data_IF_416154987707
#
_entry.id   IF_416154987707
#
_cell.length_a   1.000
_cell.length_b   1.000
_cell.length_c   1.000
_cell.angle_alpha   90.00
_cell.angle_beta   90.00
_cell.angle_gamma   90.00
#
_symmetry.space_group_name_H-M   'P 1'
#
loop_
_entity.id
_entity.type
_entity.pdbx_description
1 polymer ?
#
# COMPACT_ATOMS: atom_id res chain seq x y z
N UNK A 1 -12.66 4.13 -8.17
CA UNK A 1 -12.32 3.14 -9.04
C UNK A 1 -11.34 1.84 -8.20
N UNK A 2 -11.13 0.78 -8.64
CA UNK A 2 -10.26 0.04 -7.88
C UNK A 2 -8.67 0.14 -8.74
N UNK A 3 -7.67 -0.39 -8.22
CA UNK A 3 -6.46 -1.09 -8.26
C UNK A 3 -6.73 -1.91 -9.09
N UNK A 4 -6.00 -2.13 -10.42
CA UNK A 4 -5.57 -3.30 -11.44
C UNK A 4 -5.42 -4.50 -10.90
N UNK A 5 -4.22 -4.16 -10.07
CA UNK A 5 -4.12 -5.25 -8.97
C UNK A 5 -4.95 -6.34 -7.96
N UNK A 6 -6.34 -5.13 -7.61
CA UNK A 6 -7.07 -5.90 -6.99
C UNK A 6 -8.31 -6.55 -7.97
N UNK A 7 -8.39 -6.23 -9.03
CA UNK A 7 -9.42 -7.00 -9.63
C UNK A 7 -10.06 -8.77 -9.35
N UNK A 8 -8.69 -8.97 -9.77
CA UNK A 8 -8.56 -10.65 -9.26
C UNK A 8 -8.85 -11.28 -7.87
N UNK A 9 -8.59 -10.41 -6.84
CA UNK A 9 -8.40 -10.79 -5.57
C UNK A 9 -10.24 -9.89 -5.46
N UNK A 10 -10.65 -9.02 -5.87
CA UNK A 10 -11.90 -8.66 -5.26
C UNK A 10 -12.95 -9.79 -5.96
N UNK A 11 -12.51 -10.18 -7.26
CA UNK A 11 -13.55 -11.40 -8.08
C UNK A 11 -13.24 -12.77 -7.41
N UNK A 12 -12.51 -13.03 -7.21
CA UNK A 12 -12.24 -14.14 -6.21
C UNK A 12 -12.94 -14.06 -5.02
N UNK A 13 -12.45 -13.05 -4.10
CA UNK A 13 -13.45 -12.66 -2.41
C UNK A 13 -14.62 -12.79 -3.03
N UNK A 14 -15.39 -11.98 -3.92
CA UNK A 14 -16.67 -11.72 -3.75
C UNK A 14 -17.21 -13.35 -4.53
N UNK A 15 -16.69 -14.28 -4.75
CA UNK A 15 -16.82 -15.62 -5.46
C UNK A 15 -17.08 -16.34 -4.10
N UNK A 16 -15.47 -16.54 -3.09
CA UNK A 16 -15.99 -17.03 -1.53
C UNK A 16 -16.91 -16.60 -0.94
N UNK A 17 -17.61 -15.31 -0.91
CA UNK A 17 -18.14 -14.85 0.00
C UNK A 17 -19.53 -15.14 0.00
N UNK A 18 -19.76 -15.14 -1.67
CA UNK A 18 -21.05 -15.72 -2.15
C UNK A 18 -21.67 -17.10 -2.11
N UNK A 19 -19.76 -17.82 -2.28
CA UNK A 19 -20.18 -19.48 -2.11
C UNK A 19 -20.65 -19.64 -0.65
N UNK A 20 -19.70 -18.93 0.51
CA UNK A 20 -19.46 -19.41 2.12
C UNK A 20 -20.86 -19.20 2.22
N UNK A 21 -21.47 -17.70 2.28
CA UNK A 21 -23.12 -17.68 2.65
C UNK A 21 -24.23 -18.55 2.12
N UNK A 22 -24.30 -18.75 0.45
CA UNK A 22 -25.03 -19.76 0.04
C UNK A 22 -25.07 -21.33 1.00
N UNK A 23 -23.67 -21.72 0.92
CA UNK A 23 -23.41 -23.08 1.65
C UNK A 23 -24.03 -23.01 3.46
N UNK A 24 -23.26 -21.87 4.24
CA UNK A 24 -23.98 -21.63 5.46
C UNK A 24 -25.34 -21.57 5.42
N UNK A 25 -26.36 -20.82 4.36
CA UNK A 25 -27.40 -21.21 4.17
C UNK A 25 -28.54 -22.73 4.53
N UNK A 26 -27.51 -23.40 4.01
CA UNK A 26 -27.92 -25.11 3.32
C UNK A 26 -27.84 -25.62 4.88
N UNK A 27 -26.45 -25.72 5.18
CA UNK A 27 -25.58 -26.35 6.29
C UNK A 27 -26.26 -26.24 7.91
N UNK A 28 -26.54 -24.87 8.04
CA UNK A 28 -27.05 -24.46 9.26
C UNK A 28 -28.62 -24.30 9.66
N UNK A 29 -29.27 -25.74 10.05
CA UNK A 29 -30.80 -25.00 10.51
C UNK A 29 -30.84 -24.24 11.02
N UNK A 30 -30.11 -23.76 11.93
CA UNK A 30 -30.31 -22.73 12.94
C UNK A 30 -30.01 -21.24 11.92
N UNK A 31 -31.08 -20.56 11.77
CA UNK A 31 -31.09 -19.05 11.25
C UNK A 31 -29.93 -18.09 11.43
N UNK A 32 -29.75 -18.18 12.52
CA UNK A 32 -28.84 -17.46 13.43
C UNK A 32 -27.74 -17.24 13.00
N UNK A 33 -27.01 -18.36 12.65
CA UNK A 33 -25.15 -19.00 12.25
C UNK A 33 -25.48 -18.17 10.90
N UNK A 34 -26.29 -18.81 10.09
CA UNK A 34 -26.44 -18.20 8.60
C UNK A 34 -26.25 -16.78 8.20
N UNK A 35 -27.16 -15.76 9.40
CA UNK A 35 -27.04 -14.59 9.51
C UNK A 35 -25.50 -14.11 9.81
N UNK A 36 -24.74 -14.36 10.68
CA UNK A 36 -24.06 -14.27 11.28
C UNK A 36 -22.80 -14.61 10.17
N UNK A 37 -22.90 -15.79 9.35
CA UNK A 37 -21.61 -15.85 8.25
C UNK A 37 -21.92 -14.88 7.71
N UNK A 38 -22.80 -14.38 7.16
CA UNK A 38 -23.73 -13.75 5.85
C UNK A 38 -22.94 -12.10 6.44
N UNK A 39 -23.24 -11.94 7.09
CA UNK A 39 -23.19 -10.78 7.94
C UNK A 39 -21.22 -10.11 8.08
N UNK A 40 -20.42 -11.61 8.45
CA UNK A 40 -19.05 -11.35 8.54
C UNK A 40 -18.16 -11.25 7.18
N UNK A 41 -18.84 -12.25 6.50
CA UNK A 41 -18.80 -12.11 4.86
C UNK A 41 -18.51 -11.04 4.26
N UNK A 42 -19.77 -9.80 4.08
CA UNK A 42 -20.40 -8.96 3.46
C UNK A 42 -19.02 -8.15 4.08
N UNK A 43 -18.91 -7.76 5.82
CA UNK A 43 -18.09 -6.59 6.04
C UNK A 43 -16.23 -6.80 5.71
N UNK A 44 -16.40 -8.81 5.65
CA UNK A 44 -14.61 -8.83 5.06
C UNK A 44 -14.65 -8.02 3.71
N UNK A 45 -15.70 -8.75 2.49
CA UNK A 45 -15.44 -8.16 1.14
C UNK A 45 -15.58 -6.60 1.08
N UNK A 46 -16.64 -5.87 2.30
CA UNK A 46 -16.43 -4.60 2.28
C UNK A 46 -14.62 -4.00 2.83
N UNK A 47 -14.32 -4.90 3.13
CA UNK A 47 -12.60 -4.54 3.64
C UNK A 47 -11.65 -4.85 2.46
N UNK A 48 -11.61 -5.59 2.37
CA UNK A 48 -10.87 -6.10 0.69
C UNK A 48 -11.27 -4.75 -0.05
N UNK A 49 -12.69 -4.27 -0.50
CA UNK A 49 -12.95 -3.06 -1.43
C UNK A 49 -12.34 -1.92 -1.25
N UNK A 50 -12.12 -2.28 -0.12
CA UNK A 50 -11.99 -0.67 1.06
C UNK A 50 -10.10 -0.64 1.04
N UNK A 51 -9.75 -2.06 0.59
CA UNK A 51 -8.10 -1.97 0.56
C UNK A 51 -7.82 -1.45 -0.86
N UNK A 52 -8.39 -2.09 -1.78
CA UNK A 52 -8.42 -2.16 -3.12
C UNK A 52 -8.94 -0.76 -4.09
N UNK A 53 -9.43 0.22 -2.73
CA UNK A 53 -10.03 1.28 -3.64
C UNK A 53 -8.69 2.34 -4.17
N UNK A 54 -8.99 2.72 -5.29
CA UNK A 54 -7.95 4.02 -5.96
C UNK A 54 -8.81 5.17 -6.24
N UNK A 55 -9.23 6.15 -5.58
CA UNK A 55 -9.41 7.37 -5.83
C UNK A 55 -8.45 8.32 -6.60
N UNK A 56 -9.36 8.85 -7.55
CA UNK A 56 -8.40 10.01 -8.33
C UNK A 56 -7.69 11.12 -7.14
N UNK A 57 -7.01 11.37 -6.99
CA UNK A 57 -6.03 12.45 -6.24
C UNK A 57 -5.86 13.75 -7.14
N UNK A 58 -6.32 14.93 -7.09
CA UNK A 58 -5.81 16.08 -7.28
C UNK A 58 -5.01 16.66 -6.80
N UNK A 59 -3.75 16.77 -6.73
CA UNK A 59 -2.70 17.26 -6.03
C UNK A 59 -2.18 18.64 -6.71
N UNK A 60 -2.22 19.91 -6.18
CA UNK A 60 -1.57 21.03 -6.64
C UNK A 60 -0.22 20.92 -7.03
N UNK A 61 -0.16 21.16 -8.69
CA UNK A 61 1.28 21.10 -9.23
C UNK A 61 1.97 22.19 -8.85
N UNK A 62 3.09 21.57 -7.97
CA UNK A 62 3.86 23.08 -7.69
C UNK A 62 5.07 22.63 -7.46
N UNK A 63 6.21 22.87 -8.21
CA UNK A 63 7.73 22.03 -8.97
C UNK A 63 8.41 22.37 -7.71
N UNK A 64 8.00 22.84 -6.36
CA UNK A 64 8.79 23.92 -5.63
C UNK A 64 8.26 23.25 -4.29
N UNK A 65 7.28 21.82 -4.53
CA UNK A 65 6.98 21.05 -3.38
C UNK A 65 7.17 19.50 -3.44
N UNK A 66 7.72 19.09 -2.89
CA UNK A 66 7.69 17.37 -2.69
C UNK A 66 6.16 16.64 -2.43
N UNK A 67 5.28 16.61 -2.88
CA UNK A 67 3.63 16.07 -2.72
C UNK A 67 4.36 14.21 -1.88
N UNK A 68 3.20 13.74 -0.69
CA UNK A 68 3.65 12.33 -0.48
C UNK A 68 3.18 11.71 -1.14
N UNK A 69 4.02 10.91 -1.20
CA UNK A 69 3.69 9.19 -2.06
C UNK A 69 2.37 8.99 -1.78
N UNK A 70 1.92 8.54 -0.71
CA UNK A 70 0.70 7.71 -0.09
C UNK A 70 0.25 8.49 0.81
N UNK A 71 -1.08 7.95 1.35
CA UNK A 71 -2.19 8.70 1.61
C UNK A 71 -1.51 7.80 3.57
N UNK A 72 -0.66 8.39 4.54
CA UNK A 72 -0.69 8.16 5.60
C UNK A 72 -0.14 9.21 6.65
N UNK A 73 0.59 8.66 7.80
CA UNK A 73 0.97 9.44 9.28
C UNK A 73 2.32 9.17 8.82
N UNK A 74 3.11 10.85 8.99
CA UNK A 74 4.80 11.12 9.19
C UNK A 74 4.66 10.07 10.26
N UNK A 75 5.60 9.07 10.57
CA UNK A 75 5.67 8.59 11.80
C UNK A 75 7.85 8.78 12.09
N UNK A 76 8.37 9.21 11.30
CA UNK A 76 9.83 9.28 11.81
C UNK A 76 10.56 10.63 10.23
N UNK A 77 10.69 11.42 11.27
CA UNK A 77 12.05 12.50 10.17
C UNK A 77 13.09 12.15 10.93
N UNK A 78 14.08 11.64 10.29
CA UNK A 78 15.66 11.56 10.84
C UNK A 78 16.56 11.49 9.53
N UNK A 79 17.56 12.21 9.93
CA UNK A 79 19.20 11.59 9.07
C UNK A 79 19.43 10.52 9.39
N UNK A 80 19.61 9.21 8.06
CA UNK A 80 20.25 8.39 8.46
C UNK A 80 21.25 8.08 7.14
N UNK A 81 21.92 7.32 7.30
CA UNK A 81 22.83 6.94 5.69
C UNK A 81 22.15 5.88 4.72
N UNK A 82 21.98 6.59 3.57
CA UNK A 82 21.80 5.69 2.70
C UNK A 82 22.63 4.95 2.17
N UNK A 83 22.80 3.17 2.07
CA UNK A 83 23.82 2.63 2.04
C UNK A 83 23.57 1.90 0.42
N UNK A 84 22.60 2.39 -0.25
CA UNK A 84 22.35 1.84 -1.96
C UNK A 84 22.50 2.19 -2.62
N UNK A 85 22.23 3.44 -2.84
CA UNK A 85 22.53 4.48 -4.41
C UNK A 85 23.06 5.86 -3.63
N UNK A 86 22.97 6.27 -2.58
CA UNK A 86 23.38 7.68 -2.13
C UNK A 86 25.09 7.50 -1.68
N UNK A 87 24.71 6.18 -0.81
CA UNK A 87 26.16 5.99 0.44
C UNK A 87 26.82 7.14 1.32
N UNK A 88 25.63 7.92 1.74
CA UNK A 88 25.71 9.33 2.37
C UNK A 88 24.65 9.97 2.98
N UNK A 89 24.50 10.74 4.07
CA UNK A 89 23.68 11.10 5.32
C UNK A 89 22.68 11.56 4.19
N UNK A 90 21.51 11.26 4.56
CA UNK A 90 20.43 11.84 3.69
C UNK A 90 19.21 11.78 4.91
N UNK A 91 18.03 12.93 4.58
CA UNK A 91 17.01 13.58 5.61
C UNK A 91 16.30 11.83 5.04
N UNK A 92 15.45 10.93 6.26
CA UNK A 92 14.56 10.11 5.89
C UNK A 92 13.08 10.92 6.32
N UNK A 93 12.28 10.59 5.23
CA UNK A 93 10.91 10.94 6.07
C UNK A 93 9.78 9.78 5.66
N UNK A 94 9.69 8.87 6.98
CA UNK A 94 8.89 7.71 7.03
C UNK A 94 7.18 7.50 7.18
N UNK A 95 6.42 7.13 6.47
CA UNK A 95 5.00 7.59 6.12
C UNK A 95 4.24 6.24 6.63
N UNK A 96 3.57 5.65 7.88
CA UNK A 96 3.41 4.72 8.06
C UNK A 96 1.59 4.67 7.37
N UNK A 97 1.57 3.64 6.58
CA UNK A 97 -0.17 3.02 5.70
C UNK A 97 -0.70 2.73 7.22
N UNK A 98 -1.83 3.10 7.39
CA UNK A 98 -2.85 1.94 7.92
C UNK A 98 -3.70 1.57 7.08
N UNK A 99 -4.19 -0.07 7.29
CA UNK A 99 -4.71 -0.94 6.37
C UNK A 99 -6.11 -0.19 5.95
N UNK A 100 -6.74 0.88 6.69
CA UNK A 100 -8.08 1.71 5.96
C UNK A 100 -7.79 2.57 5.10
N UNK A 101 -6.38 3.04 5.20
CA UNK A 101 -5.54 4.38 3.91
C UNK A 101 -6.04 3.38 2.59
N UNK A 102 -5.77 4.11 1.31
CA UNK A 102 -5.40 3.67 0.13
C UNK A 102 -4.22 3.10 0.01
N UNK A 103 -3.76 2.27 -0.33
CA UNK A 103 -2.93 1.37 -0.09
C UNK A 103 -2.42 1.26 -2.27
N UNK A 104 -2.36 2.56 -2.07
CA UNK A 104 -1.61 2.89 -3.56
C UNK A 104 -0.49 3.87 -3.31
N UNK A 105 1.40 3.86 -3.76
CA UNK A 105 1.66 4.02 -4.27
C UNK A 105 2.21 5.57 -4.96
N UNK A 106 2.55 6.62 -5.14
CA UNK A 106 2.43 7.27 -6.00
C UNK A 106 3.50 8.35 -6.19
N UNK A 107 4.33 8.90 -7.53
CA UNK A 107 5.47 9.26 -7.83
C UNK A 107 5.44 11.12 -6.90
N UNK A 108 6.01 11.10 -5.60
CA UNK A 108 6.15 12.74 -5.17
C UNK A 108 6.44 14.22 -5.90
N UNK A 109 7.41 13.28 -6.88
CA UNK A 109 8.25 14.59 -7.75
C UNK A 109 7.91 14.10 -9.50
N UNK A 110 7.42 14.95 -10.36
CA UNK A 110 7.96 14.53 -11.86
C UNK A 110 9.54 14.49 -11.87
N UNK A 111 10.22 13.91 -12.70
CA UNK A 111 11.36 13.22 -13.54
C UNK A 111 11.96 12.41 -13.99
N UNK A 112 13.57 12.19 -14.18
CA UNK A 112 13.47 10.93 -14.67
C UNK A 112 13.84 9.55 -13.57
N UNK A 113 13.71 8.85 -13.77
CA UNK A 113 13.79 7.52 -12.98
C UNK A 113 15.28 7.46 -13.54
N UNK A 114 16.21 7.68 -12.82
CA UNK A 114 18.01 7.12 -12.70
C UNK A 114 18.32 5.85 -11.93
N UNK A 115 17.67 5.40 -11.23
CA UNK A 115 18.01 4.16 -10.20
C UNK A 115 16.13 3.26 -10.41
N UNK A 116 16.01 2.33 -10.10
CA UNK A 116 14.61 1.45 -9.98
C UNK A 116 15.50 -0.27 -9.29
N UNK A 117 15.09 -0.74 -8.46
CA UNK A 117 15.48 -1.83 -8.18
C UNK A 117 14.33 -2.35 -7.43
N UNK A 118 14.08 -4.11 -7.23
CA UNK A 118 13.05 -4.70 -6.41
C UNK A 118 13.96 -5.89 -5.48
N UNK A 119 13.46 -5.71 -4.59
CA UNK A 119 14.05 -6.77 -3.17
C UNK A 119 13.41 -7.60 -3.14
N UNK A 120 13.54 -8.73 -3.28
CA UNK A 120 12.64 -10.06 -2.74
C UNK A 120 12.73 -9.83 -1.17
N UNK A 121 11.53 -9.91 -0.39
CA UNK A 121 11.81 -10.38 1.27
C UNK A 121 10.55 -11.19 1.61
N UNK A 122 10.67 -10.68 3.08
CA UNK A 122 9.23 -11.85 4.10
C UNK A 122 8.19 -10.38 3.65
N UNK A 123 7.14 -10.73 4.22
CA UNK A 123 5.41 -10.22 4.42
C UNK A 123 5.16 -9.85 5.74
N UNK A 124 6.32 -9.19 6.34
CA UNK A 124 6.35 -8.71 8.22
C UNK A 124 4.85 -7.96 7.92
N UNK A 125 4.65 -7.40 8.73
CA UNK A 125 3.54 -6.49 9.36
C UNK A 125 4.44 -5.35 9.76
N UNK A 126 3.41 -3.94 9.39
CA UNK A 126 4.90 -3.01 8.70
C UNK A 126 5.15 -2.65 10.20
N UNK A 127 4.17 -2.72 11.20
CA UNK A 127 4.84 -2.49 13.01
C UNK A 127 6.09 -3.55 12.90
N UNK A 128 6.55 -4.11 12.73
CA UNK A 128 7.19 -5.04 13.01
C UNK A 128 8.81 -4.27 12.48
N UNK A 129 9.49 -4.02 13.62
CA UNK A 129 10.87 -3.20 13.63
C UNK A 129 11.88 -3.84 12.41
N UNK A 130 11.92 -4.86 12.02
CA UNK A 130 12.71 -5.26 10.46
C UNK A 130 11.48 -5.36 9.57
N UNK A 131 10.99 -4.56 9.16
CA UNK A 131 9.55 -4.71 8.40
C UNK A 131 10.51 -3.74 7.02
N UNK A 132 11.19 -2.92 7.39
CA UNK A 132 12.00 -2.09 6.61
C UNK A 132 12.98 -2.48 5.78
N UNK A 133 13.68 -3.91 6.81
CA UNK A 133 14.87 -4.51 6.10
C UNK A 133 14.47 -5.64 4.86
N UNK A 134 13.66 -6.92 6.19
CA UNK A 134 13.29 -7.88 5.79
C UNK A 134 12.27 -8.17 4.82
N UNK A 135 11.31 -7.33 4.05
CA UNK A 135 10.48 -7.22 3.48
C UNK A 135 10.69 -7.27 2.11
N UNK A 136 9.97 -7.82 1.47
CA UNK A 136 9.86 -6.98 0.04
C UNK A 136 10.21 -5.61 -0.09
N UNK A 137 10.18 -5.05 -0.81
CA UNK A 137 10.66 -3.57 -1.30
C UNK A 137 11.09 -2.94 -2.81
N UNK A 138 10.33 -2.30 -3.43
CA UNK A 138 10.57 -1.17 -4.26
C UNK A 138 11.83 0.03 -3.88
N UNK A 139 12.67 0.00 -4.33
CA UNK A 139 13.45 1.31 -4.17
C UNK A 139 13.47 1.75 -5.85
N UNK A 140 13.00 2.83 -5.48
CA UNK A 140 13.76 4.27 -7.31
C UNK A 140 13.64 5.22 -6.48
N UNK A 141 14.93 5.42 -7.79
CA UNK A 141 15.28 7.54 -7.40
C UNK A 141 14.86 8.28 -8.58
N UNK A 142 14.75 9.32 -8.36
CA UNK A 142 13.98 10.10 -9.34
C UNK A 142 14.84 11.46 -9.56
N UNK A 143 15.23 11.82 -10.51
CA UNK A 143 15.99 13.25 -10.49
C UNK A 143 14.90 14.36 -10.91
N UNK A 144 15.01 15.15 -10.09
CA UNK A 144 14.68 16.63 -10.69
C UNK A 144 15.16 17.49 -10.42
N UNK A 145 14.90 18.69 -11.32
CA UNK A 145 16.07 19.72 -11.54
C UNK A 145 16.06 21.16 -10.18
N UNK A 146 15.09 20.75 -9.56
CA UNK A 146 14.72 22.04 -8.42
C UNK A 146 14.94 20.64 -7.21
N UNK A 147 14.79 19.79 -6.99
CA UNK A 147 15.48 18.84 -6.07
C UNK A 147 16.56 18.32 -5.92
N UNK A 148 16.94 18.28 -6.83
CA UNK A 148 17.93 17.20 -7.19
C UNK A 148 17.53 15.17 -7.22
N UNK A 149 18.19 14.43 -6.62
CA UNK A 149 17.45 13.26 -6.47
C UNK A 149 16.80 13.23 -5.47
N UNK A 150 15.56 12.20 -5.24
CA UNK A 150 14.73 11.84 -4.44
C UNK A 150 14.70 10.61 -4.62
N UNK A 151 15.03 9.53 -3.47
CA UNK A 151 14.92 8.34 -3.08
C UNK A 151 13.38 7.62 -2.77
N UNK A 152 12.92 6.76 -2.93
CA UNK A 152 11.64 6.61 -2.74
C UNK A 152 11.84 4.94 -2.10
N UNK A 153 11.24 4.87 -1.10
CA UNK A 153 11.45 3.14 -0.68
C UNK A 153 10.16 2.91 -0.28
N UNK A 154 9.36 1.65 -1.17
CA UNK A 154 8.30 1.10 -1.12
C UNK A 154 7.81 -0.02 -0.59
N UNK A 155 7.77 -0.62 0.75
CA UNK A 155 6.87 -1.96 0.54
C UNK A 155 5.77 -2.23 0.37
N UNK A 156 5.28 -1.52 -0.79
CA UNK A 156 3.96 -1.61 -1.71
C UNK A 156 4.63 -1.63 -2.85
N UNK A 157 3.54 -2.61 -3.73
CA UNK A 157 4.54 -2.73 -5.53
C UNK A 157 3.97 -1.21 -6.09
N UNK A 158 4.82 -0.65 -6.51
CA UNK A 158 4.33 0.70 -7.72
C UNK A 158 4.12 0.39 -8.57
#
# INVERSE_FOLDING_TARGET
>A
MFHKEGHLIIVISFILVTTLTLISSVLFTNPIVSKIVGIVSIFTLLLILQFFRNPKRVSEINDSLIISPVDGKVVAIEKVYEKEYFKEERIQVSIFMSPINVHVTRYAISGIIKFSKYHPGKYLVAWHPKSSELNERTTVVIENKVFGKVLYLSLIHI
#
